data_IF_466600312469
#
_entry.id   IF_466600312469
#
_cell.length_a   1.000
_cell.length_b   1.000
_cell.length_c   1.000
_cell.angle_alpha   90.00
_cell.angle_beta   90.00
_cell.angle_gamma   90.00
#
_symmetry.space_group_name_H-M   'P 1'
#
loop_
_entity.id
_entity.type
_entity.pdbx_description
1 polymer ?
#
# COMPACT_ATOMS: atom_id res chain seq x y z
N UNK A 1 4.14 -2.88 45.18
CA UNK A 1 3.62 -3.57 44.16
C UNK A 1 4.19 -3.35 42.44
N UNK A 2 4.86 -4.88 42.37
CA UNK A 2 6.36 -4.43 41.52
C UNK A 2 6.60 -5.98 41.24
N UNK A 3 5.95 -6.92 41.46
CA UNK A 3 5.90 -8.41 40.93
C UNK A 3 5.05 -8.87 39.52
N UNK A 4 3.61 -7.84 39.98
CA UNK A 4 2.67 -8.59 39.33
C UNK A 4 2.73 -7.09 37.99
N UNK A 5 3.05 -6.27 37.71
CA UNK A 5 3.87 -6.05 36.58
C UNK A 5 5.05 -6.50 35.76
N UNK A 6 6.34 -7.09 36.88
CA UNK A 6 6.85 -7.77 35.85
C UNK A 6 5.84 -9.51 35.23
N UNK A 7 5.35 -10.03 35.92
CA UNK A 7 4.58 -10.99 35.27
C UNK A 7 4.02 -10.62 34.04
N UNK A 8 3.12 -9.43 33.96
CA UNK A 8 2.70 -9.06 33.24
C UNK A 8 3.40 -8.60 31.79
N UNK A 9 4.05 -7.91 31.86
CA UNK A 9 5.62 -7.71 30.80
C UNK A 9 5.86 -8.78 30.47
N UNK A 10 6.38 -10.05 31.04
CA UNK A 10 7.27 -11.18 30.34
C UNK A 10 5.69 -11.94 29.70
N UNK A 11 4.57 -12.17 30.23
CA UNK A 11 3.41 -12.29 29.33
C UNK A 11 3.36 -11.96 28.29
N UNK A 12 3.06 -10.13 28.27
CA UNK A 12 3.31 -9.65 27.22
C UNK A 12 4.35 -10.07 26.15
N UNK A 13 5.52 -10.31 26.89
CA UNK A 13 6.29 -10.56 25.46
C UNK A 13 6.68 -12.60 24.84
N UNK A 14 5.71 -13.29 26.16
CA UNK A 14 5.47 -14.44 25.51
C UNK A 14 4.61 -14.29 24.23
N UNK A 15 3.44 -13.85 24.50
CA UNK A 15 2.64 -13.52 23.64
C UNK A 15 2.99 -12.89 21.61
N UNK A 16 3.88 -12.11 21.65
CA UNK A 16 4.34 -11.74 20.77
C UNK A 16 5.89 -12.29 20.39
N UNK A 17 6.32 -13.32 20.93
CA UNK A 17 7.35 -14.15 20.77
C UNK A 17 6.34 -15.18 19.96
N UNK A 18 5.64 -15.85 20.46
CA UNK A 18 3.99 -16.30 19.20
C UNK A 18 3.69 -15.77 18.28
N UNK A 19 3.53 -14.61 17.96
CA UNK A 19 2.97 -14.25 17.04
C UNK A 19 3.85 -13.47 15.71
N UNK A 20 5.36 -13.29 16.29
CA UNK A 20 6.18 -13.48 15.52
C UNK A 20 6.36 -14.62 15.11
N UNK A 21 7.07 -15.46 15.10
CA UNK A 21 6.58 -16.76 14.74
C UNK A 21 5.95 -17.51 13.89
N UNK A 22 4.62 -17.13 14.03
CA UNK A 22 3.36 -17.26 13.18
C UNK A 22 3.16 -15.92 11.71
N UNK A 23 3.55 -14.70 12.24
CA UNK A 23 4.21 -14.25 11.12
C UNK A 23 5.03 -14.62 9.95
N UNK A 24 6.20 -15.19 11.16
CA UNK A 24 7.61 -15.79 10.69
C UNK A 24 7.08 -16.64 8.78
N UNK A 25 6.23 -17.31 9.82
CA UNK A 25 5.20 -18.75 8.52
C UNK A 25 4.52 -18.07 7.77
N UNK A 26 3.53 -17.41 8.32
CA UNK A 26 2.56 -16.67 6.70
C UNK A 26 3.18 -15.90 5.76
N UNK A 27 4.74 -15.24 5.98
CA UNK A 27 5.42 -14.76 5.38
C UNK A 27 6.16 -15.61 4.21
N UNK A 28 6.47 -16.63 4.96
CA UNK A 28 6.97 -17.79 4.12
C UNK A 28 6.06 -17.98 2.68
N UNK A 29 4.49 -18.54 3.71
CA UNK A 29 4.01 -18.95 2.76
C UNK A 29 3.48 -17.96 1.99
N UNK A 30 3.71 -16.87 1.93
CA UNK A 30 3.39 -15.30 1.29
C UNK A 30 2.54 -14.92 1.36
N UNK A 31 1.51 -15.36 2.30
CA UNK A 31 0.37 -14.68 2.94
C UNK A 31 0.50 -13.02 2.78
N UNK A 32 1.41 -12.74 3.00
CA UNK A 32 1.64 -11.03 3.60
C UNK A 32 2.15 -10.42 2.39
N UNK A 33 1.25 -9.97 0.96
CA UNK A 33 1.50 -9.02 -0.01
C UNK A 33 1.21 -7.66 0.07
N UNK A 34 1.64 -6.64 1.49
CA UNK A 34 1.21 -5.60 1.74
C UNK A 34 -0.07 -5.03 1.59
N UNK A 35 0.00 -3.69 0.89
CA UNK A 35 -1.40 -2.57 1.25
C UNK A 35 -1.78 -3.17 -0.55
N UNK A 36 -3.63 -3.56 -0.47
CA UNK A 36 -3.43 -4.03 -2.27
C UNK A 36 -3.50 -2.37 -2.75
N UNK A 37 -3.10 -2.31 -4.18
CA UNK A 37 -2.94 -1.04 -4.88
C UNK A 37 -4.21 -0.74 -5.59
N UNK A 38 -4.27 0.62 -4.60
CA UNK A 38 -5.89 1.34 -4.94
C UNK A 38 -6.09 1.29 -6.37
N UNK A 39 -4.68 1.50 -7.10
CA UNK A 39 -5.14 1.88 -8.87
C UNK A 39 -4.36 0.52 -9.71
N UNK A 40 -4.95 -0.80 -9.66
CA UNK A 40 -4.60 -2.13 -10.44
C UNK A 40 -4.14 -1.52 -11.66
N UNK A 41 -3.08 -2.25 -12.58
CA UNK A 41 -2.87 -2.16 -14.10
C UNK A 41 -4.08 -1.64 -14.56
N UNK A 42 -4.82 -3.08 -15.03
CA UNK A 42 -6.29 -3.00 -15.72
C UNK A 42 -7.30 -1.79 -15.41
N UNK A 43 -6.85 -0.50 -14.30
CA UNK A 43 -7.69 0.39 -13.91
C UNK A 43 -8.07 1.42 -14.89
N UNK A 44 -9.05 1.41 -15.56
CA UNK A 44 -9.57 2.24 -16.21
C UNK A 44 -8.88 3.59 -16.52
N UNK A 45 -9.88 4.11 -14.73
CA UNK A 45 -9.34 5.80 -14.84
C UNK A 45 -7.81 6.14 -14.69
N UNK A 46 -6.96 4.78 -14.60
CA UNK A 46 -5.37 5.42 -14.36
C UNK A 46 -4.54 5.27 -16.13
N UNK A 47 -5.76 4.61 -16.54
CA UNK A 47 -5.17 4.09 -17.96
C UNK A 47 -5.26 5.72 -18.69
N UNK A 48 -6.90 5.67 -18.50
CA UNK A 48 -7.35 6.89 -19.64
C UNK A 48 -6.64 8.36 -18.90
N UNK A 49 -6.58 8.13 -17.54
CA UNK A 49 -5.23 9.48 -17.43
C UNK A 49 -3.85 9.68 -17.80
N UNK A 50 -3.37 8.31 -17.90
CA UNK A 50 -2.18 8.17 -18.84
C UNK A 50 -1.85 8.49 -20.51
N UNK A 51 -3.05 8.13 -20.60
CA UNK A 51 -3.10 8.27 -22.28
C UNK A 51 -3.08 9.99 -22.51
N UNK A 52 -4.51 10.74 -21.82
CA UNK A 52 -4.64 12.53 -21.89
C UNK A 52 -3.27 12.74 -21.52
N UNK A 53 -2.47 12.25 -20.52
CA UNK A 53 -1.01 12.85 -20.31
C UNK A 53 0.12 12.87 -21.28
N UNK A 54 -0.27 12.16 -21.82
CA UNK A 54 0.47 11.64 -23.18
C UNK A 54 0.09 12.34 -24.66
N UNK A 55 -0.97 12.77 -24.38
CA UNK A 55 -1.74 13.43 -25.48
C UNK A 55 -1.30 15.14 -25.27
N UNK A 56 -0.64 15.31 -24.30
CA UNK A 56 0.10 17.15 -24.02
C UNK A 56 -1.47 17.93 -23.78
N UNK A 57 -2.68 17.63 -23.93
CA UNK A 57 -3.67 18.96 -24.35
C UNK A 57 -4.57 19.56 -23.34
N UNK A 58 -3.91 18.70 -21.92
CA UNK A 58 -4.33 19.31 -20.84
C UNK A 58 -3.36 19.47 -19.62
N UNK A 59 -3.84 20.19 -18.59
CA UNK A 59 -3.01 20.15 -17.37
C UNK A 59 -3.37 19.01 -16.53
N UNK A 60 -2.52 18.66 -15.70
CA UNK A 60 -2.39 17.50 -15.00
C UNK A 60 -3.76 17.85 -14.19
N UNK A 61 -3.80 19.17 -13.51
CA UNK A 61 -4.81 19.37 -12.61
C UNK A 61 -6.73 18.87 -13.13
N UNK A 62 -6.64 19.60 -14.16
CA UNK A 62 -7.86 18.75 -15.19
C UNK A 62 -7.98 17.36 -15.33
N UNK A 63 -6.68 16.86 -16.10
CA UNK A 63 -7.25 15.29 -15.83
C UNK A 63 -7.36 14.46 -14.37
N UNK A 64 -6.64 14.87 -13.18
CA UNK A 64 -6.83 14.62 -12.36
C UNK A 64 -8.43 14.54 -11.71
N UNK A 65 -8.87 15.55 -12.30
CA UNK A 65 -10.66 16.02 -11.90
C UNK A 65 -11.27 15.00 -12.57
N UNK A 66 -11.34 14.85 -14.07
CA UNK A 66 -12.07 14.33 -14.71
C UNK A 66 -11.84 12.38 -14.38
N UNK A 67 -10.82 12.01 -14.29
CA UNK A 67 -10.39 10.67 -14.23
C UNK A 67 -10.48 10.44 -12.87
N UNK A 68 -10.77 11.21 -11.62
CA UNK A 68 -11.31 11.13 -10.70
C UNK A 68 -9.48 10.11 -9.45
N UNK A 69 -8.14 10.85 -10.42
CA UNK A 69 -6.94 9.81 -9.76
C UNK A 69 -6.72 11.22 -9.16
N UNK A 70 -5.44 10.65 -7.81
CA UNK A 70 -4.76 11.20 -7.55
C UNK A 70 -3.47 11.73 -8.56
N UNK A 71 -3.08 13.02 -8.30
CA UNK A 71 -1.66 13.76 -8.67
C UNK A 71 -0.66 13.02 -8.61
N UNK A 72 -0.68 12.20 -7.55
CA UNK A 72 0.48 11.59 -6.49
C UNK A 72 0.27 9.85 -7.53
N UNK A 73 -0.81 9.21 -7.67
CA UNK A 73 -0.92 7.92 -8.00
C UNK A 73 -0.68 8.41 -9.69
N UNK A 74 -0.94 9.55 -10.64
CA UNK A 74 -0.83 9.65 -11.82
C UNK A 74 0.74 9.38 -12.01
N UNK A 75 1.25 10.49 -11.10
CA UNK A 75 3.22 10.28 -11.13
C UNK A 75 3.69 9.35 -10.61
N UNK A 76 3.26 8.81 -10.18
CA UNK A 76 3.86 6.99 -9.60
C UNK A 76 3.92 6.12 -10.78
N UNK A 77 2.56 6.14 -11.34
CA UNK A 77 2.35 5.32 -12.98
C UNK A 77 3.14 5.58 -13.96
N UNK A 78 3.64 7.14 -14.21
CA UNK A 78 4.42 7.40 -15.06
C UNK A 78 5.64 7.26 -14.88
N UNK A 79 5.80 7.30 -13.84
CA UNK A 79 7.74 6.77 -13.29
C UNK A 79 7.77 4.95 -13.58
N UNK A 80 6.82 4.74 -13.20
CA UNK A 80 6.91 2.91 -13.39
C UNK A 80 6.41 2.75 -14.83
N UNK A 81 6.54 3.07 -16.02
CA UNK A 81 6.49 3.21 -17.41
C UNK A 81 7.66 4.17 -17.78
N UNK A 82 9.14 4.44 -17.09
CA UNK A 82 9.57 5.26 -17.79
C UNK A 82 10.71 3.87 -18.02
#
# INVERSE_FOLDING_TARGET
>A
MTVMGGVNQLERDLIRMRQREGIGLAKKEGKYRGRVKKYPSKHEGINYAVELYRERNMTVKKICKITNVSRSALYRKLAERK
#
